data_IF_401184140769
#
_entry.id   IF_401184140769
#
_cell.length_a   1.000
_cell.length_b   1.000
_cell.length_c   1.000
_cell.angle_alpha   90.00
_cell.angle_beta   90.00
_cell.angle_gamma   90.00
#
_symmetry.space_group_name_H-M   'P 1'
#
loop_
_entity.id
_entity.type
_entity.pdbx_description
1 polymer ?
#
# COMPACT_ATOMS: atom_id res chain seq x y z
N UNK A 1 -23.44 -3.26 -6.02
CA UNK A 1 -21.97 -2.54 -6.57
C UNK A 1 -20.93 -3.73 -6.34
N UNK A 2 -20.64 -4.19 -7.94
CA UNK A 2 -19.11 -5.05 -7.88
C UNK A 2 -18.25 -4.55 -7.70
N UNK A 3 -17.85 -4.58 -6.35
CA UNK A 3 -16.71 -4.49 -5.96
C UNK A 3 -15.23 -4.88 -7.23
N UNK A 4 -14.59 -4.34 -8.16
CA UNK A 4 -13.71 -4.87 -8.88
C UNK A 4 -12.71 -5.69 -7.73
N UNK A 5 -11.91 -6.83 -8.00
CA UNK A 5 -11.06 -7.23 -7.21
C UNK A 5 -9.59 -6.52 -7.24
N UNK A 6 -9.63 -5.87 -8.06
CA UNK A 6 -8.53 -4.55 -8.14
C UNK A 6 -8.27 -3.89 -6.73
N UNK A 7 -9.73 -3.23 -6.96
CA UNK A 7 -10.19 -2.32 -5.59
C UNK A 7 -10.12 -2.93 -4.51
N UNK A 8 -10.85 -4.28 -4.05
CA UNK A 8 -10.49 -5.21 -3.51
C UNK A 8 -9.07 -5.38 -2.44
N UNK A 9 -7.88 -5.61 -3.76
CA UNK A 9 -6.78 -5.68 -3.74
C UNK A 9 -5.65 -4.55 -2.86
N UNK A 10 -6.17 -3.29 -3.41
CA UNK A 10 -5.78 -2.17 -3.13
C UNK A 10 -6.59 -1.80 -1.72
N UNK A 11 -7.56 -2.35 -1.07
CA UNK A 11 -8.13 -2.01 0.12
C UNK A 11 -7.42 -2.85 0.93
N UNK A 12 -7.32 -4.17 0.68
CA UNK A 12 -6.50 -4.70 1.93
C UNK A 12 -5.10 -4.44 1.86
N UNK A 13 -4.75 -3.90 1.03
CA UNK A 13 -3.02 -3.31 1.15
C UNK A 13 -3.12 -2.28 1.90
N UNK A 14 -3.99 -0.95 1.78
CA UNK A 14 -3.94 -0.11 2.35
C UNK A 14 -4.82 -0.48 3.98
N UNK A 15 -5.16 -1.03 4.35
CA UNK A 15 -6.09 -1.56 5.62
C UNK A 15 -4.98 -2.57 6.16
N UNK A 16 -4.21 -3.65 5.63
CA UNK A 16 -2.69 -3.67 6.01
C UNK A 16 -1.80 -2.89 7.04
N UNK A 17 -1.90 -1.57 6.04
CA UNK A 17 -0.61 -0.79 6.42
C UNK A 17 -1.18 0.12 7.51
N UNK A 18 -2.59 0.42 7.04
CA UNK A 18 -2.56 1.33 8.52
C UNK A 18 -3.05 0.50 9.84
N UNK A 19 -3.70 -1.19 9.89
CA UNK A 19 -3.51 -1.98 10.57
C UNK A 19 -2.53 -1.89 11.84
N UNK A 20 -1.38 -2.64 10.94
CA UNK A 20 -0.20 -2.40 11.45
C UNK A 20 0.96 -1.22 11.94
N UNK A 21 0.22 0.17 10.93
CA UNK A 21 0.48 1.06 11.64
C UNK A 21 -0.12 1.72 13.05
N UNK A 22 -1.18 1.51 13.30
CA UNK A 22 -1.98 1.39 14.31
C UNK A 22 -1.59 0.76 15.75
N UNK A 23 -0.88 -0.56 15.62
CA UNK A 23 -0.24 -1.17 16.39
C UNK A 23 0.50 -0.55 17.01
N UNK A 24 1.44 -0.37 15.60
CA UNK A 24 2.85 0.33 16.38
C UNK A 24 2.64 1.74 16.88
N UNK A 25 1.75 2.47 17.04
CA UNK A 25 0.85 3.43 17.47
C UNK A 25 1.03 3.35 18.90
N UNK A 26 -0.32 2.31 18.88
CA UNK A 26 -1.23 2.19 20.34
C UNK A 26 -0.22 1.18 21.27
N UNK A 27 0.17 0.59 20.92
CA UNK A 27 1.40 -0.71 21.79
C UNK A 27 2.35 -1.31 20.98
N UNK A 28 3.74 -0.68 20.63
CA UNK A 28 4.61 -0.62 19.99
C UNK A 28 5.24 -1.88 20.37
N UNK A 29 5.63 -2.24 22.08
CA UNK A 29 6.33 -3.27 22.59
C UNK A 29 6.01 -4.68 22.39
N UNK A 30 4.44 -4.80 22.55
CA UNK A 30 3.46 -6.00 21.88
C UNK A 30 3.67 -6.05 21.02
N UNK A 31 3.63 -5.00 20.23
CA UNK A 31 3.36 -5.26 18.21
C UNK A 31 5.04 -6.10 18.35
N UNK A 32 5.92 -5.35 18.79
CA UNK A 32 6.99 -6.17 18.69
C UNK A 32 7.31 -7.53 18.79
N UNK A 33 6.78 -7.47 20.29
CA UNK A 33 6.86 -8.80 20.60
C UNK A 33 6.58 -9.99 19.87
N UNK A 34 4.89 -9.64 19.38
CA UNK A 34 4.70 -10.45 18.63
C UNK A 34 5.31 -10.77 17.06
N UNK A 35 5.97 -9.95 16.66
CA UNK A 35 6.56 -9.78 15.68
C UNK A 35 8.19 -10.51 15.90
N UNK A 36 8.42 -11.33 17.55
CA UNK A 36 9.36 -11.91 17.49
C UNK A 36 11.18 -10.77 17.70
N UNK A 37 10.54 -9.45 17.24
CA UNK A 37 11.80 -8.63 17.78
C UNK A 37 12.13 -8.29 18.78
N UNK A 38 13.57 -8.48 18.80
CA UNK A 38 14.27 -8.31 20.04
C UNK A 38 14.25 -6.91 20.10
N UNK A 39 13.85 -5.75 21.18
CA UNK A 39 13.92 -4.68 21.07
C UNK A 39 14.08 -4.12 22.00
N UNK A 40 15.06 -3.36 22.54
CA UNK A 40 15.76 -2.46 23.72
C UNK A 40 16.06 -1.23 24.08
N UNK A 41 15.56 -0.53 22.86
CA UNK A 41 15.65 0.90 22.67
C UNK A 41 14.54 1.90 22.60
N UNK A 42 14.68 3.39 22.27
CA UNK A 42 13.63 4.20 22.89
C UNK A 42 12.44 3.43 21.49
N UNK A 43 11.53 3.90 22.32
CA UNK A 43 9.91 3.75 21.55
C UNK A 43 9.69 4.52 20.45
N UNK A 44 10.40 5.93 20.19
CA UNK A 44 10.33 6.53 19.36
C UNK A 44 10.58 6.01 17.81
N UNK A 45 11.20 5.11 17.62
CA UNK A 45 11.40 4.78 16.22
C UNK A 45 9.83 3.11 16.29
N UNK A 46 9.77 2.58 16.59
CA UNK A 46 8.42 1.86 16.37
C UNK A 46 7.20 2.85 16.24
N UNK A 47 7.22 3.83 16.87
CA UNK A 47 5.84 4.69 16.96
C UNK A 47 6.32 5.54 15.63
N UNK A 48 7.25 5.85 14.81
CA UNK A 48 7.40 6.43 14.06
C UNK A 48 7.50 5.58 12.87
N UNK A 49 7.85 4.89 13.03
CA UNK A 49 7.85 3.37 11.67
C UNK A 49 5.83 3.57 12.11
N UNK A 50 5.39 3.42 13.04
CA UNK A 50 3.75 2.99 12.73
C UNK A 50 3.19 4.35 12.28
N UNK A 51 3.65 5.28 12.44
CA UNK A 51 3.22 7.10 12.01
C UNK A 51 3.34 6.57 10.00
N UNK A 52 4.72 6.33 10.00
CA UNK A 52 4.93 6.12 8.61
C UNK A 52 3.99 5.53 8.15
N UNK A 53 3.92 3.91 8.54
CA UNK A 53 3.24 2.99 7.73
C UNK A 53 1.13 3.35 7.77
N UNK A 54 0.82 4.14 8.55
CA UNK A 54 -0.24 4.65 8.74
C UNK A 54 -0.40 5.67 7.72
N UNK A 55 0.47 6.74 7.58
CA UNK A 55 -0.09 7.87 6.35
C UNK A 55 0.28 6.69 4.90
N UNK A 56 0.95 5.95 4.85
CA UNK A 56 1.51 5.14 3.50
C UNK A 56 0.05 4.47 3.30
N UNK A 57 -0.50 3.82 4.52
CA UNK A 57 -2.09 3.25 4.30
C UNK A 57 -2.88 4.59 3.28
N UNK A 58 -2.85 5.45 4.15
CA UNK A 58 -3.88 6.28 3.95
C UNK A 58 -3.67 6.69 2.50
N UNK A 59 -2.42 6.52 1.88
CA UNK A 59 -1.83 7.24 0.24
C UNK A 59 -2.61 6.15 -0.40
N UNK A 60 -2.39 4.87 -0.11
CA UNK A 60 -3.08 3.51 -1.09
C UNK A 60 -4.33 3.46 -1.06
N UNK A 61 -4.87 3.89 -0.08
CA UNK A 61 -6.30 4.58 0.00
C UNK A 61 -6.93 5.25 -1.34
N UNK A 62 -6.16 6.15 -1.77
CA UNK A 62 -6.23 7.30 -2.38
C UNK A 62 -6.21 7.07 -4.05
N UNK A 63 -5.22 5.86 -3.99
CA UNK A 63 -5.24 5.38 -4.93
C UNK A 63 -6.44 4.99 -5.88
N UNK A 64 -7.27 4.47 -5.44
CA UNK A 64 -8.76 4.16 -5.70
C UNK A 64 -9.08 5.55 -6.64
N UNK A 65 -8.77 6.45 -6.07
CA UNK A 65 -9.19 7.64 -7.49
C UNK A 65 -8.46 8.05 -7.86
N UNK A 66 -6.93 7.91 -7.48
CA UNK A 66 -6.16 8.40 -8.59
C UNK A 66 -5.09 7.37 -8.98
N UNK A 67 -5.53 6.54 -9.96
CA UNK A 67 -4.39 5.38 -10.53
C UNK A 67 -3.36 5.64 -10.87
N UNK A 68 -2.47 6.85 -10.81
CA UNK A 68 -0.93 6.81 -11.23
C UNK A 68 -0.50 6.35 -9.92
N UNK A 69 -0.92 6.62 -8.84
CA UNK A 69 -0.30 6.50 -7.64
C UNK A 69 -0.23 5.28 -6.91
N UNK A 70 -0.21 4.11 -8.10
CA UNK A 70 -0.69 3.02 -7.49
C UNK A 70 1.04 2.11 -7.96
N UNK A 71 2.11 2.81 -8.66
CA UNK A 71 3.35 2.82 -8.86
C UNK A 71 4.24 3.25 -7.24
N UNK A 72 3.46 4.10 -6.57
CA UNK A 72 4.20 4.33 -5.23
C UNK A 72 3.44 2.77 -4.34
N UNK A 73 2.66 2.13 -4.26
CA UNK A 73 2.35 0.51 -3.35
C UNK A 73 3.47 0.04 -3.93
N UNK A 74 3.49 0.05 -5.53
CA UNK A 74 4.75 -1.19 -5.67
C UNK A 74 6.03 -0.39 -5.26
N UNK A 75 6.92 0.92 -5.62
CA UNK A 75 7.78 0.41 -5.60
C UNK A 75 7.80 0.86 -3.71
N UNK A 76 7.00 1.55 -2.85
CA UNK A 76 7.33 1.47 -1.73
C UNK A 76 7.25 -0.81 -0.89
N UNK A 77 6.64 -1.29 -1.39
CA UNK A 77 6.41 -2.67 -1.28
C UNK A 77 7.66 -3.85 -1.39
N UNK A 78 8.08 -3.09 -2.87
CA UNK A 78 9.54 -3.88 -3.56
C UNK A 78 10.89 -3.09 -2.16
N UNK A 79 10.74 -1.81 -1.65
CA UNK A 79 12.23 -1.20 -0.98
C UNK A 79 11.59 -1.85 0.34
N UNK A 80 10.26 -1.90 1.09
CA UNK A 80 9.63 -2.98 2.03
C UNK A 80 10.45 -4.26 1.89
N UNK A 81 10.12 -5.10 0.80
CA UNK A 81 10.52 -6.50 0.84
C UNK A 81 12.32 -6.37 0.60
N UNK A 82 12.93 -5.93 0.01
CA UNK A 82 14.39 -5.62 -0.02
C UNK A 82 14.87 -5.25 1.46
N UNK A 83 14.37 -3.83 1.93
CA UNK A 83 15.40 -4.23 3.35
C UNK A 83 14.80 -5.36 4.29
N UNK A 84 13.20 -5.86 4.50
CA UNK A 84 13.21 -7.05 5.47
C UNK A 84 14.34 -8.23 5.20
N UNK A 85 14.14 -8.60 3.48
CA UNK A 85 15.36 -9.47 3.34
C UNK A 85 16.58 -9.35 3.79
N UNK A 86 17.02 -8.22 3.41
CA UNK A 86 18.64 -8.02 3.89
C UNK A 86 18.79 -8.10 4.89
N UNK A 87 17.73 -7.63 6.07
CA UNK A 87 17.99 -8.10 7.30
C UNK A 87 17.66 -9.16 8.25
N UNK A 88 17.00 -10.46 7.38
CA UNK A 88 16.50 -11.78 8.00
C UNK A 88 17.77 -12.10 7.95
N UNK A 89 18.26 -12.13 6.20
CA UNK A 89 19.46 -13.02 5.59
C UNK A 89 20.91 -12.48 5.99
N UNK A 90 21.13 -11.44 6.03
CA UNK A 90 22.55 -10.63 6.64
C UNK A 90 22.50 -9.90 7.91
N UNK A 91 21.70 -9.74 8.46
CA UNK A 91 21.87 -8.98 9.32
C UNK A 91 21.04 -9.45 10.81
N UNK A 92 20.67 -10.48 10.80
CA UNK A 92 20.18 -11.89 11.68
C UNK A 92 18.88 -11.13 12.41
N UNK A 93 18.04 -10.51 11.58
CA UNK A 93 16.43 -10.34 12.19
C UNK A 93 15.92 -11.41 12.18
N UNK A 94 14.75 -11.05 13.23
CA UNK A 94 14.13 -12.64 13.35
C UNK A 94 13.55 -13.29 12.08
N UNK A 95 13.14 -14.37 11.43
CA UNK A 95 12.31 -15.30 10.81
C UNK A 95 11.24 -14.38 10.27
N UNK A 96 10.43 -14.05 11.34
CA UNK A 96 9.57 -13.35 10.57
C UNK A 96 9.49 -11.89 9.93
N UNK A 97 10.70 -11.43 10.22
CA UNK A 97 10.55 -10.30 9.33
C UNK A 97 11.21 -10.86 7.95
N UNK A 98 11.76 -12.28 7.34
CA UNK A 98 11.44 -12.52 5.95
C UNK A 98 9.93 -12.99 5.82
N UNK A 99 9.26 -13.68 6.72
CA UNK A 99 7.60 -13.55 6.32
C UNK A 99 6.99 -12.15 6.09
N UNK A 100 7.00 -11.45 6.55
CA UNK A 100 6.56 -10.09 6.28
C UNK A 100 7.14 -9.48 5.19
N UNK A 101 8.47 -9.65 5.17
CA UNK A 101 9.00 -9.28 3.36
C UNK A 101 8.29 -10.02 2.16
N UNK A 102 8.07 -10.95 2.29
CA UNK A 102 7.87 -11.94 1.64
C UNK A 102 6.47 -11.72 0.73
N UNK A 103 5.60 -11.28 2.30
CA UNK A 103 4.20 -10.38 2.56
C UNK A 103 4.44 -9.21 1.40
N UNK A 104 4.64 -8.45 1.77
CA UNK A 104 5.00 -7.22 1.24
C UNK A 104 4.96 -7.31 -0.54
N UNK A 105 6.37 -7.81 -0.51
CA UNK A 105 6.72 -8.72 -2.04
C UNK A 105 5.82 -9.18 -2.68
N UNK A 106 4.68 -9.72 -2.05
CA UNK A 106 3.69 -9.86 -2.78
C UNK A 106 2.32 -9.11 -3.15
N UNK A 107 2.23 -8.48 -2.42
CA UNK A 107 1.57 -7.55 -1.98
C UNK A 107 2.22 -6.47 -3.27
N UNK A 108 3.60 -6.25 -2.87
CA UNK A 108 3.84 -5.13 -4.11
C UNK A 108 3.52 -5.59 -5.72
N UNK A 109 3.51 -7.03 -5.94
CA UNK A 109 3.44 -7.96 -7.36
C UNK A 109 2.22 -7.92 -7.87
N UNK A 110 0.94 -7.92 -6.78
CA UNK A 110 0.03 -7.86 -6.44
C UNK A 110 -0.60 -5.63 -7.24
N UNK A 111 -0.32 -4.97 -6.71
CA UNK A 111 0.12 -4.15 -7.19
C UNK A 111 0.31 -3.84 -8.84
N UNK A 112 1.59 -4.33 -8.97
CA UNK A 112 2.21 -4.09 -9.94
C UNK A 112 1.29 -4.81 -11.20
N UNK A 113 0.51 -5.61 -10.86
CA UNK A 113 -0.39 -6.24 -11.92
C UNK A 113 -1.36 -5.10 -12.09
N UNK A 114 -2.33 -4.92 -11.14
CA UNK A 114 -3.29 -3.71 -11.08
C UNK A 114 -2.84 -2.45 -11.63
N UNK A 115 -1.30 -2.13 -11.23
CA UNK A 115 -0.73 -0.69 -12.61
C UNK A 115 -0.63 -1.08 -13.62
N UNK A 116 -0.41 -2.39 -14.30
CA UNK A 116 -0.45 -2.38 -15.59
C UNK A 116 -1.92 -2.35 -16.55
N UNK A 117 -2.72 -2.93 -15.69
CA UNK A 117 -4.05 -2.80 -16.21
C UNK A 117 -4.30 -2.02 -17.01
N UNK A 118 -4.85 -1.86 -18.16
CA UNK A 118 -5.00 -0.64 -18.96
C UNK A 118 -6.56 -0.35 -18.01
N UNK A 119 -6.59 0.98 -17.71
CA UNK A 119 -7.79 1.32 -16.98
C UNK A 119 -9.12 1.71 -18.03
N UNK A 120 -9.94 1.15 -17.30
CA UNK A 120 -11.38 0.85 -18.25
C UNK A 120 -11.61 2.63 -17.63
N UNK A 121 -11.29 3.41 -18.59
CA UNK A 121 -11.30 4.98 -18.66
C UNK A 121 -12.71 5.37 -17.96
N UNK A 122 -13.07 5.34 -16.72
CA UNK A 122 -13.92 5.72 -15.97
C UNK A 122 -14.17 7.37 -16.47
N UNK A 123 -15.31 7.33 -16.94
CA UNK A 123 -16.37 8.58 -16.83
C UNK A 123 -15.58 9.79 -17.90
N UNK A 124 -14.56 9.79 -18.41
CA UNK A 124 -13.71 10.97 -19.05
C UNK A 124 -14.27 11.15 -20.01
N UNK A 125 -14.58 10.58 -20.88
CA UNK A 125 -14.91 10.48 -22.24
C UNK A 125 -16.61 10.47 -22.34
N UNK A 126 -17.16 10.26 -21.33
CA UNK A 126 -18.95 10.75 -21.67
C UNK A 126 -18.94 12.17 -21.31
N UNK A 127 -18.27 12.52 -21.02
CA UNK A 127 -18.73 14.44 -20.96
C UNK A 127 -17.97 15.02 -22.00
N UNK A 128 -16.39 14.44 -22.63
CA UNK A 128 -16.28 15.28 -24.35
C UNK A 128 -17.31 14.94 -25.08
N UNK A 129 -17.65 13.94 -25.19
CA UNK A 129 -19.05 13.29 -26.12
C UNK A 129 -19.92 14.29 -26.03
N UNK A 130 -20.66 14.37 -25.04
CA UNK A 130 -21.79 15.66 -24.33
C UNK A 130 -21.65 17.23 -25.53
N UNK A 131 -20.06 17.42 -24.79
CA UNK A 131 -19.70 19.01 -25.00
C UNK A 131 -19.60 19.28 -26.19
N UNK A 132 -19.32 18.26 -27.10
CA UNK A 132 -18.93 18.46 -28.84
C UNK A 132 -20.41 17.94 -29.40
N UNK A 133 -20.64 17.16 -29.01
CA UNK A 133 -22.94 17.31 -29.23
C UNK A 133 -23.02 18.76 -29.41
N UNK A 134 -22.87 19.27 -28.08
CA UNK A 134 -23.34 20.02 -28.04
C UNK A 134 -23.13 21.75 -28.96
N UNK A 135 -21.79 21.41 -28.84
CA UNK A 135 -21.27 22.32 -30.05
C UNK A 135 -21.48 22.87 -31.64
N UNK A 136 -21.98 21.22 -31.77
CA UNK A 136 -21.79 21.31 -33.30
C UNK A 136 -24.13 21.35 -33.46
N UNK A 137 -24.51 21.87 -32.40
CA UNK A 137 -26.16 22.29 -32.46
C UNK A 137 -25.97 23.45 -32.52
N UNK A 138 -25.00 24.41 -32.14
CA UNK A 138 -25.51 25.76 -32.24
C UNK A 138 -25.43 26.32 -33.86
N UNK A 139 -26.20 27.26 -34.19
CA UNK A 139 -26.75 27.22 -35.79
C UNK A 139 -25.47 28.54 -35.95
#
# INVERSE_FOLDING_TARGET
MRVRWEQAAILLIAAHSVALGLALLVDPLDTLRLAQWPYAGDLFWPSQAGLFLLVLGLVYGATLVHRPLVWLIVLSKAVAFLFLAVHALWLGAPRLALAAGVGDGLMGLVAWVVARRPGARLGGQALDREGEADHARMP
#
